data_IF_970537162882
#
_entry.id   IF_970537162882
#
_cell.length_a   1.000
_cell.length_b   1.000
_cell.length_c   1.000
_cell.angle_alpha   90.00
_cell.angle_beta   90.00
_cell.angle_gamma   90.00
#
_symmetry.space_group_name_H-M   'P 1'
#
loop_
_entity.id
_entity.type
_entity.pdbx_description
1 polymer ?
#
# COMPACT_ATOMS: atom_id res chain seq x y z
N UNK A 1 9.64 5.77 8.53
CA UNK A 1 8.62 5.90 7.44
C UNK A 1 7.44 5.22 7.35
N UNK A 2 6.46 4.77 7.90
CA UNK A 2 5.32 3.98 7.85
C UNK A 2 5.12 3.47 6.89
N UNK A 3 5.52 2.28 6.69
CA UNK A 3 4.50 1.45 5.10
C UNK A 3 3.13 0.99 5.44
N UNK A 4 2.29 1.48 6.51
CA UNK A 4 1.46 0.59 6.77
C UNK A 4 0.07 1.97 6.10
N UNK A 5 -1.18 1.28 5.62
CA UNK A 5 -2.14 2.29 5.73
C UNK A 5 -2.97 2.49 6.49
N UNK A 6 -2.84 3.75 6.96
CA UNK A 6 -3.73 4.30 7.90
C UNK A 6 -5.40 4.22 8.02
N UNK A 7 -5.62 3.77 6.93
CA UNK A 7 -7.57 3.59 7.00
C UNK A 7 -7.83 2.24 7.04
N UNK A 8 -7.01 0.87 6.20
CA UNK A 8 -7.05 -0.19 6.65
C UNK A 8 -6.12 -1.28 6.95
N UNK A 9 -5.17 -0.58 7.50
CA UNK A 9 -4.68 -1.55 8.26
C UNK A 9 -3.45 -2.21 7.58
N UNK A 10 -3.56 -2.42 6.30
CA UNK A 10 -2.54 -3.19 5.11
C UNK A 10 -1.17 -2.51 4.98
N UNK A 11 -0.17 -3.71 5.58
CA UNK A 11 1.35 -3.56 5.48
C UNK A 11 2.16 -4.40 4.15
N UNK A 12 3.54 -4.49 4.26
CA UNK A 12 4.23 -4.84 3.27
C UNK A 12 4.12 -6.63 3.66
N UNK A 13 3.64 -7.04 2.49
CA UNK A 13 3.66 -8.76 2.30
C UNK A 13 4.99 -9.04 1.99
N UNK A 14 5.32 -10.58 2.87
CA UNK A 14 6.33 -11.36 2.10
C UNK A 14 5.95 -11.95 1.07
N UNK A 15 7.18 -12.09 -0.31
CA UNK A 15 6.83 -12.66 -1.32
C UNK A 15 8.13 -13.42 -1.80
N UNK A 16 8.30 -14.38 -2.53
CA UNK A 16 9.60 -14.64 -3.43
C UNK A 16 9.70 -14.73 -4.99
N UNK A 17 10.66 -14.16 -5.35
CA UNK A 17 11.07 -13.38 -6.53
C UNK A 17 11.45 -15.10 -7.23
N UNK A 18 11.49 -15.11 -8.64
CA UNK A 18 12.21 -16.80 -8.65
C UNK A 18 12.89 -15.93 -9.93
N UNK A 19 13.96 -16.51 -10.51
CA UNK A 19 15.46 -15.89 -11.52
C UNK A 19 14.82 -17.23 -12.62
N UNK A 20 15.03 -16.35 -13.95
CA UNK A 20 15.10 -17.84 -14.88
C UNK A 20 15.67 -18.90 -14.35
N UNK A 21 16.85 -19.06 -13.99
CA UNK A 21 17.43 -20.29 -13.09
C UNK A 21 16.72 -20.36 -12.25
N UNK A 22 15.43 -20.58 -11.72
CA UNK A 22 14.70 -20.82 -10.42
C UNK A 22 15.18 -20.40 -9.31
N UNK A 23 16.08 -19.28 -9.08
CA UNK A 23 17.13 -19.09 -7.86
C UNK A 23 15.99 -18.52 -7.21
N UNK A 24 15.95 -19.04 -5.96
CA UNK A 24 14.46 -17.64 -4.70
C UNK A 24 15.20 -16.64 -3.93
N UNK A 25 14.80 -15.85 -4.10
CA UNK A 25 15.21 -14.77 -3.73
C UNK A 25 13.85 -13.47 -2.50
N UNK A 26 13.85 -14.32 -1.29
CA UNK A 26 12.73 -13.59 -0.73
C UNK A 26 12.90 -11.92 -0.61
N UNK A 27 11.56 -11.03 -0.99
CA UNK A 27 11.43 -9.97 -1.25
C UNK A 27 10.41 -9.81 -0.52
N UNK A 28 9.88 -8.40 -0.19
CA UNK A 28 8.64 -7.76 0.31
C UNK A 28 7.98 -7.22 -0.74
N UNK A 29 6.77 -6.89 -1.01
CA UNK A 29 6.08 -6.46 -1.58
C UNK A 29 5.55 -5.41 -1.31
N UNK A 30 5.76 -3.81 -1.56
CA UNK A 30 5.03 -2.62 -0.48
C UNK A 30 4.09 -2.53 -1.43
N UNK A 31 2.88 -1.78 -0.67
CA UNK A 31 2.04 -1.31 -0.86
C UNK A 31 2.36 0.35 -1.36
N UNK A 32 1.67 0.50 -2.57
CA UNK A 32 1.58 1.87 -2.86
C UNK A 32 0.77 2.68 -1.99
N UNK A 33 1.41 3.60 -1.03
CA UNK A 33 0.72 4.30 -0.10
C UNK A 33 1.03 6.10 -0.67
N UNK A 34 0.13 6.73 -0.81
CA UNK A 34 0.37 8.06 -0.97
C UNK A 34 -0.05 8.89 0.20
N UNK A 35 0.62 10.00 0.62
CA UNK A 35 0.27 10.92 1.29
C UNK A 35 -0.88 11.71 1.26
N UNK A 36 -2.16 11.79 1.67
CA UNK A 36 -3.03 12.83 1.63
C UNK A 36 -3.69 13.62 2.60
N UNK A 37 -4.42 14.51 2.64
CA UNK A 37 -5.04 15.04 4.10
C UNK A 37 -6.51 14.91 3.45
N UNK A 38 -7.16 13.66 4.56
CA UNK A 38 -8.34 13.16 4.61
C UNK A 38 -8.80 14.01 6.09
N UNK A 39 -10.06 14.95 6.22
CA UNK A 39 -10.93 15.02 7.25
C UNK A 39 -9.43 16.24 7.87
N UNK A 40 -8.82 17.37 7.26
CA UNK A 40 -7.85 17.91 8.25
C UNK A 40 -6.60 17.56 8.33
N UNK A 41 -6.57 15.71 8.24
CA UNK A 41 -4.77 15.49 8.84
C UNK A 41 -4.23 14.82 7.74
N UNK A 42 -3.18 15.06 7.64
CA UNK A 42 -2.20 13.90 6.79
C UNK A 42 -2.12 12.14 7.22
N UNK A 43 -2.60 11.88 6.45
CA UNK A 43 -2.65 10.35 6.30
C UNK A 43 -1.94 9.73 5.13
N UNK A 44 -1.71 8.53 5.34
CA UNK A 44 -1.14 7.52 4.46
C UNK A 44 -2.02 6.96 4.18
N UNK A 45 -2.64 6.60 3.40
CA UNK A 45 -3.39 5.77 2.37
C UNK A 45 -3.19 5.34 1.28
N UNK A 46 -3.31 4.17 0.66
CA UNK A 46 -3.35 2.90 -0.29
C UNK A 46 -4.33 3.40 -1.21
N UNK A 47 -3.68 3.44 -2.11
CA UNK A 47 -4.61 4.17 -3.89
C UNK A 47 -5.95 3.57 -3.76
N UNK A 48 -6.12 1.99 -3.20
CA UNK A 48 -7.38 1.06 -3.66
C UNK A 48 -8.57 1.97 -2.08
N UNK A 49 -8.24 2.40 -1.23
CA UNK A 49 -8.84 3.60 -0.28
C UNK A 49 -9.32 4.82 -0.94
N UNK A 50 -8.37 5.40 -1.33
CA UNK A 50 -8.11 6.27 -2.13
C UNK A 50 -9.46 6.22 -3.42
N UNK A 51 -9.31 5.25 -3.97
CA UNK A 51 -10.36 5.06 -4.91
C UNK A 51 -11.71 4.95 -4.38
N UNK A 52 -11.86 4.60 -3.17
CA UNK A 52 -13.54 4.13 -2.67
C UNK A 52 -13.81 5.20 -1.88
N UNK A 53 -13.15 6.63 -1.22
CA UNK A 53 -13.02 8.05 -1.40
C UNK A 53 -13.89 8.72 -2.45
N UNK A 54 -12.86 8.77 -3.32
CA UNK A 54 -13.25 9.38 -5.00
C UNK A 54 -14.53 8.90 -5.28
N UNK A 55 -14.73 8.05 -5.19
CA UNK A 55 -16.73 7.28 -5.77
C UNK A 55 -17.25 7.87 -4.82
N UNK A 56 -17.42 7.74 -2.84
CA UNK A 56 -18.35 8.50 -2.23
C UNK A 56 -18.55 9.70 -2.31
N UNK A 57 -17.24 10.55 -2.71
CA UNK A 57 -17.88 11.68 -2.86
C UNK A 57 -18.38 12.10 -4.46
N UNK A 58 -18.35 11.34 -5.09
CA UNK A 58 -19.14 11.80 -6.55
C UNK A 58 -20.68 11.04 -6.42
#
# INVERSE_FOLDING_TARGET
MSRICDMCGRGPQKSIQRSHANNKMIIRKFINLQARTINGKKKKVCTRCLRTIKKKMA
#
